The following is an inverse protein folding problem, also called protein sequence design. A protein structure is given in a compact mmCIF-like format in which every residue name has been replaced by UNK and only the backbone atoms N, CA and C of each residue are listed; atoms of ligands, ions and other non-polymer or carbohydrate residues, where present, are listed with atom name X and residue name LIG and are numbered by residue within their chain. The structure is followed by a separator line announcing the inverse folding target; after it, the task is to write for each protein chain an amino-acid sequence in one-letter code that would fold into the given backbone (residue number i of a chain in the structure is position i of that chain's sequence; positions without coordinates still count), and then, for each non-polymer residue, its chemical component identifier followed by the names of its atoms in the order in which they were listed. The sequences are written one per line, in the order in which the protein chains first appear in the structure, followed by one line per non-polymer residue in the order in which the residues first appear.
data_IF_376309070872
#
_entry.id   IF_376309070872
#
_cell.length_a   1.000
_cell.length_b   1.000
_cell.length_c   1.000
_cell.angle_alpha   90.00
_cell.angle_beta   90.00
_cell.angle_gamma   90.00
#
_symmetry.space_group_name_H-M   'P 1'
#
loop_
_entity.id
_entity.type
_entity.pdbx_description
1 polymer ?
#
# COMPACT_ATOMS: atom_id res chain seq x y z
N UNK A 1 -0.66 -39.85 -36.89
CA UNK A 1 0.24 -39.98 -36.27
C UNK A 1 0.13 -39.47 -34.93
N UNK A 2 -0.05 -40.10 -33.81
CA UNK A 2 0.04 -39.57 -32.23
C UNK A 2 1.63 -39.28 -31.51
N UNK A 3 1.70 -38.42 -31.46
CA UNK A 3 3.00 -37.97 -30.80
C UNK A 3 2.72 -37.74 -29.33
N UNK A 4 3.37 -38.72 -28.77
CA UNK A 4 3.35 -38.81 -27.19
C UNK A 4 4.45 -38.04 -26.92
N UNK A 5 4.13 -36.97 -25.84
CA UNK A 5 4.88 -36.01 -25.08
C UNK A 5 5.21 -36.67 -23.52
N UNK A 6 6.06 -37.54 -23.69
CA UNK A 6 6.73 -37.83 -22.29
C UNK A 6 6.97 -36.19 -21.58
N UNK A 7 6.74 -36.71 -20.43
CA UNK A 7 6.67 -35.14 -19.28
C UNK A 7 7.69 -36.22 -18.10
N UNK A 8 9.10 -35.57 -18.63
CA UNK A 8 9.87 -35.85 -17.76
C UNK A 8 9.59 -35.02 -16.19
N UNK A 9 9.21 -35.58 -15.07
CA UNK A 9 9.43 -35.08 -14.42
C UNK A 9 10.39 -35.13 -13.53
N UNK A 10 11.45 -34.08 -13.50
CA UNK A 10 12.66 -34.35 -12.66
C UNK A 10 11.98 -33.75 -11.22
N UNK A 11 11.84 -34.15 -9.92
CA UNK A 11 12.02 -34.05 -8.70
C UNK A 11 13.01 -32.96 -8.36
N UNK A 12 13.03 -31.81 -8.23
CA UNK A 12 13.71 -31.11 -7.44
C UNK A 12 13.32 -31.58 -6.06
N UNK A 13 14.12 -32.41 -5.57
CA UNK A 13 13.62 -32.35 -3.69
C UNK A 13 14.15 -30.77 -3.21
N UNK A 14 13.56 -29.74 -3.06
CA UNK A 14 13.48 -28.51 -2.58
C UNK A 14 13.69 -29.13 -0.97
N UNK A 15 14.63 -28.85 -0.47
CA UNK A 15 15.04 -28.23 1.18
C UNK A 15 13.97 -27.50 1.49
N UNK A 16 12.49 -28.25 2.09
CA UNK A 16 11.68 -26.72 2.48
C UNK A 16 12.29 -26.90 4.10
N UNK A 17 11.63 -25.76 4.42
CA UNK A 17 12.41 -25.95 5.92
C UNK A 17 11.57 -26.68 7.05
N UNK A 18 12.24 -27.53 7.59
CA UNK A 18 12.03 -28.20 8.27
C UNK A 18 10.92 -27.45 9.59
N UNK A 19 9.93 -28.04 9.41
CA UNK A 19 8.78 -27.37 10.55
C UNK A 19 9.89 -28.38 12.01
N UNK A 20 9.98 -26.72 12.33
CA UNK A 20 10.86 -27.17 14.05
C UNK A 20 9.58 -27.49 14.66
N UNK A 21 9.58 -28.64 15.63
CA UNK A 21 8.98 -29.05 16.47
C UNK A 21 9.39 -28.24 17.72
N UNK A 22 8.87 -27.43 18.37
CA UNK A 22 9.21 -26.45 19.42
C UNK A 22 9.73 -27.00 20.44
N UNK A 23 10.85 -26.75 20.42
CA UNK A 23 11.86 -26.52 21.90
C UNK A 23 11.58 -24.76 22.65
N UNK A 24 10.30 -24.12 23.31
CA UNK A 24 10.63 -23.31 23.89
C UNK A 24 11.73 -23.17 24.75
N UNK A 25 12.98 -22.93 24.38
CA UNK A 25 14.20 -22.07 25.09
C UNK A 25 13.86 -20.82 24.82
N UNK A 26 12.80 -20.02 25.77
CA UNK A 26 12.80 -18.14 26.55
C UNK A 26 14.06 -17.87 25.86
N UNK A 27 15.16 -17.70 25.26
CA UNK A 27 16.27 -17.59 25.39
C UNK A 27 16.32 -16.72 23.98
N UNK A 28 16.80 -15.80 23.65
CA UNK A 28 16.39 -14.34 22.43
C UNK A 28 17.20 -14.63 22.03
N UNK A 29 17.12 -15.19 20.29
CA UNK A 29 18.21 -15.51 19.52
C UNK A 29 19.29 -14.48 19.53
N UNK A 30 20.50 -14.78 18.84
CA UNK A 30 21.56 -14.00 19.15
C UNK A 30 21.77 -13.26 17.38
N UNK A 31 22.20 -11.60 17.55
CA UNK A 31 21.97 -11.18 16.11
C UNK A 31 22.30 -11.84 14.82
N UNK A 32 23.43 -13.19 14.67
CA UNK A 32 23.97 -13.62 14.40
C UNK A 32 23.12 -15.37 13.42
N UNK A 33 21.98 -14.98 14.43
CA UNK A 33 20.68 -16.12 14.02
C UNK A 33 20.06 -15.65 13.42
N UNK A 34 19.44 -13.99 13.18
CA UNK A 34 18.57 -13.94 12.48
C UNK A 34 18.55 -13.11 11.29
N UNK A 35 17.69 -13.37 10.32
CA UNK A 35 17.33 -13.56 8.68
C UNK A 35 18.18 -12.05 8.04
N UNK A 36 18.35 -11.20 9.10
CA UNK A 36 19.26 -9.60 8.64
C UNK A 36 20.28 -9.54 9.13
N UNK A 37 20.50 -10.00 10.36
CA UNK A 37 21.42 -9.92 11.43
C UNK A 37 21.42 -8.95 12.20
N UNK A 38 20.09 -8.64 12.77
CA UNK A 38 19.52 -7.53 13.70
C UNK A 38 19.59 -7.95 14.99
N UNK A 39 20.03 -7.71 15.98
CA UNK A 39 19.96 -7.99 17.51
C UNK A 39 17.85 -8.03 17.94
N UNK A 40 17.46 -9.02 18.60
CA UNK A 40 16.18 -9.25 18.86
C UNK A 40 16.41 -8.19 20.09
N UNK A 41 14.98 -7.68 20.49
CA UNK A 41 14.44 -7.02 21.97
C UNK A 41 14.91 -7.67 22.76
N UNK A 42 15.36 -7.32 24.03
CA UNK A 42 15.44 -8.05 24.74
C UNK A 42 14.12 -8.07 25.52
N UNK A 43 12.97 -8.15 25.16
CA UNK A 43 11.47 -8.14 25.64
C UNK A 43 10.69 -8.09 24.42
N UNK A 44 9.65 -9.39 24.64
CA UNK A 44 9.16 -9.02 23.15
C UNK A 44 7.57 -7.88 23.43
N UNK A 45 8.24 -7.53 22.48
CA UNK A 45 6.82 -5.93 22.14
C UNK A 45 5.90 -5.94 21.10
N UNK A 46 4.55 -5.49 21.21
CA UNK A 46 4.06 -5.33 20.83
C UNK A 46 4.07 -4.13 19.57
N UNK A 47 3.92 -4.26 18.37
CA UNK A 47 3.93 -3.27 17.48
C UNK A 47 2.71 -2.92 16.50
N UNK A 48 1.78 -2.45 16.44
CA UNK A 48 0.70 -1.61 15.51
C UNK A 48 0.87 -1.49 14.56
N UNK A 49 0.86 -1.64 13.82
CA UNK A 49 0.79 -1.58 12.23
C UNK A 49 -0.48 -1.21 11.36
N UNK A 50 -0.86 0.09 11.09
CA UNK A 50 -1.45 0.69 10.51
C UNK A 50 -1.67 0.37 8.86
N UNK A 51 -2.67 -0.17 8.41
CA UNK A 51 -2.32 -0.28 7.18
C UNK A 51 -3.79 -0.24 6.02
N UNK A 52 -3.41 -0.33 4.79
CA UNK A 52 -4.51 0.02 3.85
C UNK A 52 -5.39 -1.79 3.73
N UNK A 53 -6.47 -1.92 3.86
CA UNK A 53 -7.32 -2.89 3.59
C UNK A 53 -7.36 -3.00 1.89
N UNK A 54 -6.53 -4.32 0.79
CA UNK A 54 -6.95 -4.28 -0.20
C UNK A 54 -5.45 -3.52 -1.25
N UNK A 55 -4.70 -2.97 -0.36
CA UNK A 55 -3.76 -2.14 -1.07
C UNK A 55 -2.34 -2.75 -1.06
N UNK A 56 -1.74 -2.84 -2.23
CA UNK A 56 -0.58 -3.52 -2.17
C UNK A 56 0.81 -3.16 -1.43
N UNK A 57 1.06 -1.84 -1.23
CA UNK A 57 1.55 -1.42 -0.17
C UNK A 57 1.97 -2.02 0.99
N UNK A 58 1.20 -2.45 1.60
CA UNK A 58 1.00 -3.00 2.77
C UNK A 58 1.41 -4.24 2.84
N UNK A 59 1.41 -5.04 1.80
CA UNK A 59 2.09 -6.34 1.26
C UNK A 59 3.70 -6.46 1.91
N UNK A 60 4.81 -5.43 2.10
CA UNK A 60 5.99 -5.81 2.89
C UNK A 60 5.86 -6.22 4.41
N UNK A 61 4.78 -5.76 5.20
CA UNK A 61 4.20 -6.32 6.38
C UNK A 61 3.76 -7.53 6.31
N UNK A 62 2.81 -7.69 5.72
CA UNK A 62 2.41 -9.15 5.37
C UNK A 62 3.39 -10.48 5.81
N UNK A 63 4.32 -9.92 4.05
CA UNK A 63 5.16 -10.86 3.96
C UNK A 63 5.97 -10.62 4.83
N UNK A 64 6.56 -10.03 6.24
CA UNK A 64 7.53 -10.36 7.05
C UNK A 64 7.02 -10.63 7.74
N UNK A 65 5.74 -10.79 8.26
CA UNK A 65 4.98 -11.18 9.23
C UNK A 65 5.08 -12.93 9.50
N UNK A 66 4.78 -13.24 8.10
CA UNK A 66 4.20 -14.43 7.57
C UNK A 66 5.73 -15.34 7.33
N UNK A 67 7.11 -14.62 6.97
CA UNK A 67 8.24 -15.01 6.23
C UNK A 67 8.60 -15.30 8.38
N UNK A 68 8.24 -14.89 9.44
CA UNK A 68 8.52 -14.83 10.50
C UNK A 68 9.72 -13.81 11.23
N UNK A 69 9.76 -12.91 10.18
CA UNK A 69 10.87 -11.81 10.77
C UNK A 69 10.91 -10.84 11.75
N UNK A 70 9.67 -10.92 12.37
CA UNK A 70 8.85 -9.84 13.60
C UNK A 70 9.33 -10.96 14.71
N UNK A 71 9.08 -12.36 14.49
CA UNK A 71 8.80 -13.37 16.14
C UNK A 71 10.83 -13.76 15.80
N UNK A 72 11.45 -13.20 15.21
CA UNK A 72 12.87 -13.46 15.10
C UNK A 72 13.46 -11.97 15.60
N UNK A 73 12.88 -10.85 16.20
CA UNK A 73 13.31 -9.51 16.57
C UNK A 73 11.98 -9.76 18.24
N UNK A 74 11.37 -10.74 18.85
CA UNK A 74 10.85 -10.62 19.77
C UNK A 74 9.45 -9.50 19.67
N UNK A 75 9.31 -9.58 18.13
CA UNK A 75 7.66 -8.27 17.92
C UNK A 75 6.66 -9.65 17.97
N UNK A 76 5.73 -8.60 18.34
CA UNK A 76 4.37 -9.54 17.97
C UNK A 76 3.65 -8.18 16.99
N UNK A 77 2.85 -8.95 16.10
CA UNK A 77 2.31 -8.13 15.14
C UNK A 77 1.09 -7.43 15.81
N UNK A 78 0.45 -6.48 15.62
CA UNK A 78 -1.28 -6.38 15.72
C UNK A 78 -1.70 -5.07 14.57
N UNK A 79 -2.61 -5.53 13.64
CA UNK A 79 -2.47 -4.77 12.31
C UNK A 79 -4.17 -4.20 12.80
N UNK A 80 -3.78 -2.70 11.90
CA UNK A 80 -5.18 -1.50 12.32
C UNK A 80 -5.84 -1.29 10.82
N UNK A 81 -6.83 -1.64 10.36
CA UNK A 81 -7.20 -1.34 9.02
C UNK A 81 -8.04 -0.23 9.12
N UNK A 82 -7.04 0.71 8.08
CA UNK A 82 -8.05 2.01 7.42
C UNK A 82 -8.25 2.32 5.91
N UNK A 83 -9.28 2.63 5.93
CA UNK A 83 -9.90 3.13 4.28
C UNK A 83 -8.82 3.82 3.25
N UNK A 84 -8.45 4.58 4.09
CA UNK A 84 -6.97 5.50 3.52
C UNK A 84 -6.15 6.51 4.20
N UNK A 85 -5.38 7.00 3.51
CA UNK A 85 -4.12 7.85 4.39
C UNK A 85 -4.60 8.83 5.06
N UNK A 86 -5.94 9.85 5.02
CA UNK A 86 -6.38 10.88 6.01
C UNK A 86 -6.57 9.99 7.27
N UNK A 87 -7.62 9.03 7.10
CA UNK A 87 -8.11 8.74 8.30
C UNK A 87 -6.90 7.81 8.89
N UNK A 88 -6.10 7.28 8.56
CA UNK A 88 -5.25 6.84 8.96
C UNK A 88 -4.32 8.07 9.97
N UNK A 89 -4.12 9.15 9.28
CA UNK A 89 -3.73 10.21 10.26
C UNK A 89 -4.01 10.26 11.33
N UNK A 90 -5.50 10.84 10.90
CA UNK A 90 -6.36 10.88 12.36
C UNK A 90 -6.15 10.34 13.27
N UNK A 91 -6.02 9.04 13.15
CA UNK A 91 -5.89 8.29 13.75
C UNK A 91 -4.23 7.43 14.83
N UNK A 92 -3.40 8.38 14.37
CA UNK A 92 -2.20 8.51 14.18
C UNK A 92 -1.84 7.84 16.20
N UNK A 93 -2.61 7.98 17.06
CA UNK A 93 -2.17 7.47 18.58
C UNK A 93 -2.41 6.37 18.42
N UNK A 94 -3.30 5.31 17.41
CA UNK A 94 -3.91 4.02 17.43
C UNK A 94 -2.84 2.65 16.99
N UNK A 95 -1.79 3.47 16.24
CA UNK A 95 -0.95 2.76 15.70
C UNK A 95 0.52 2.99 16.01
N UNK A 96 1.73 2.44 16.00
CA UNK A 96 3.18 2.83 15.93
C UNK A 96 4.18 2.95 14.65
N UNK A 97 3.42 2.62 13.88
CA UNK A 97 4.37 2.51 12.33
C UNK A 97 3.06 2.34 11.16
N UNK A 98 3.43 2.88 10.41
CA UNK A 98 1.93 2.40 9.61
C UNK A 98 2.67 2.87 7.76
N UNK A 99 2.53 2.40 6.82
CA UNK A 99 2.60 2.92 5.13
C UNK A 99 1.42 3.69 4.51
N UNK A 100 1.92 4.67 4.43
CA UNK A 100 0.99 5.73 3.22
C UNK A 100 1.77 6.16 2.57
N UNK A 101 0.18 7.43 1.42
CA UNK A 101 1.29 7.67 0.12
C UNK A 101 1.95 8.83 0.53
N UNK A 102 2.67 10.02 -0.22
CA UNK A 102 3.23 11.12 0.23
C UNK A 102 2.29 12.34 0.47
N UNK A 103 1.42 12.10 -0.16
CA UNK A 103 0.42 13.06 0.43
C UNK A 103 -0.09 13.45 2.12
N UNK A 104 -0.66 12.15 2.39
CA UNK A 104 -0.34 11.64 3.37
C UNK A 104 0.46 11.45 4.78
N UNK A 105 1.97 11.00 4.33
CA UNK A 105 3.14 11.83 5.04
C UNK A 105 3.40 12.95 5.18
N UNK A 106 3.28 13.54 3.86
CA UNK A 106 3.40 15.60 4.83
C UNK A 106 2.06 15.82 5.42
N UNK A 107 1.27 14.89 5.67
CA UNK A 107 0.16 16.14 5.88
C UNK A 107 0.26 15.20 7.75
N UNK A 108 0.64 14.57 7.68
CA UNK A 108 1.04 13.71 9.29
C UNK A 108 2.09 14.50 9.93
N UNK A 109 3.35 14.54 9.17
CA UNK A 109 4.14 15.42 9.34
C UNK A 109 3.99 16.89 10.32
N UNK A 110 3.46 17.16 9.19
CA UNK A 110 2.71 18.74 9.04
C UNK A 110 1.46 18.93 10.87
N UNK A 111 0.95 17.98 10.99
CA UNK A 111 -0.66 17.76 12.03
C UNK A 111 -0.37 17.20 12.83
N UNK A 112 0.22 16.09 13.15
CA UNK A 112 0.04 14.74 13.34
C UNK A 112 1.68 14.15 14.18
N UNK A 113 2.37 15.11 14.66
CA UNK A 113 3.86 14.51 14.85
C UNK A 113 4.58 13.42 14.06
N UNK A 114 4.71 13.07 13.05
CA UNK A 114 4.65 11.90 11.92
C UNK A 114 6.00 11.71 11.64
N UNK A 115 6.97 10.73 11.61
CA UNK A 115 8.59 10.96 10.88
C UNK A 115 7.81 10.21 10.15
N UNK A 116 8.71 10.46 9.34
CA UNK A 116 9.15 9.11 7.68
C UNK A 116 10.12 8.64 8.48
N UNK A 117 10.07 7.48 8.05
CA UNK A 117 11.37 6.08 8.14
C UNK A 117 12.33 6.20 6.98
N UNK A 118 11.04 5.95 6.02
CA UNK A 118 11.96 5.46 4.72
C UNK A 118 11.16 4.91 3.78
N UNK A 119 11.59 4.99 2.64
CA UNK A 119 10.36 4.76 1.04
C UNK A 119 10.14 3.29 1.22
N UNK A 120 8.88 2.89 1.15
CA UNK A 120 8.64 0.79 0.98
C UNK A 120 8.83 0.96 -0.33
N UNK A 121 8.23 1.73 -1.27
CA UNK A 121 7.71 1.39 -2.61
C UNK A 121 7.93 2.69 -3.64
N UNK A 122 8.00 2.71 -4.98
CA UNK A 122 7.30 3.61 -5.91
C UNK A 122 6.17 3.70 -6.44
N UNK A 123 5.36 4.07 -6.38
CA UNK A 123 4.08 3.59 -7.16
C UNK A 123 4.32 4.76 -8.74
N UNK A 124 3.97 3.66 -9.49
CA UNK A 124 3.82 4.31 -11.31
C UNK A 124 2.72 3.66 -12.08
N UNK A 125 1.84 3.24 -11.84
CA UNK A 125 0.89 2.83 -12.69
C UNK A 125 -0.51 3.27 -11.72
N UNK A 126 -0.71 4.93 -11.28
CA UNK A 126 -2.06 5.45 -10.72
C UNK A 126 -2.18 5.67 -12.22
N UNK A 127 -3.69 5.76 -12.46
CA UNK A 127 -4.02 6.12 -13.77
C UNK A 127 -5.65 6.89 -13.61
N UNK A 128 -5.94 7.60 -14.43
CA UNK A 128 -7.21 8.21 -14.66
C UNK A 128 -8.41 7.32 -15.44
N UNK A 129 -9.22 6.94 -15.28
CA UNK A 129 -10.23 5.87 -16.08
C UNK A 129 -11.31 7.06 -16.30
N UNK A 130 -12.10 6.98 -17.69
CA UNK A 130 -12.67 8.17 -18.37
C UNK A 130 -13.70 6.72 -18.95
N UNK A 131 -15.05 7.00 -19.51
CA UNK A 131 -15.93 6.47 -20.05
C UNK A 131 -15.50 6.49 -21.38
N UNK A 132 -15.66 4.91 -21.80
CA UNK A 132 -15.01 5.00 -23.46
C UNK A 132 -15.73 6.37 -24.47
N UNK A 133 -16.92 6.54 -24.49
CA UNK A 133 -17.72 7.35 -24.95
C UNK A 133 -17.72 8.82 -24.73
N UNK A 134 -16.37 9.45 -23.76
CA UNK A 134 -16.51 10.03 -23.19
C UNK A 134 -15.66 11.39 -24.04
N UNK A 135 -16.22 12.79 -24.24
CA UNK A 135 -15.16 13.35 -24.62
C UNK A 135 -13.17 13.42 -24.59
N UNK A 136 -13.58 13.52 -22.50
CA UNK A 136 -12.10 13.00 -22.52
C UNK A 136 -11.60 11.70 -22.96
N UNK A 137 -12.11 10.83 -23.49
CA UNK A 137 -11.30 9.26 -24.00
C UNK A 137 -11.24 9.83 -25.29
N UNK A 138 -11.66 10.81 -26.28
CA UNK A 138 -11.58 10.87 -28.13
C UNK A 138 -10.75 11.94 -27.95
N UNK A 139 -10.21 12.83 -26.76
CA UNK A 139 -8.84 14.00 -26.84
C UNK A 139 -8.80 14.60 -25.51
N UNK A 140 -7.92 13.56 -24.70
CA UNK A 140 -7.36 13.88 -23.18
C UNK A 140 -6.45 14.94 -22.89
N UNK A 141 -5.91 15.27 -23.77
CA UNK A 141 -4.35 16.42 -24.38
C UNK A 141 -5.65 17.76 -24.07
N UNK A 142 -6.94 18.03 -24.88
CA UNK A 142 -7.42 19.06 -24.96
C UNK A 142 -8.32 19.58 -23.64
N UNK A 143 -7.52 20.96 -23.30
CA UNK A 143 -8.09 21.13 -21.89
C UNK A 143 -9.41 21.41 -21.72
N UNK A 144 -10.41 22.19 -22.76
CA UNK A 144 -11.88 22.14 -22.87
C UNK A 144 -12.65 20.97 -22.55
N UNK A 145 -12.11 19.63 -23.05
CA UNK A 145 -12.97 18.52 -22.24
C UNK A 145 -12.98 18.07 -20.73
N UNK A 146 -12.27 19.00 -20.26
CA UNK A 146 -12.02 18.72 -18.70
C UNK A 146 -12.49 19.76 -18.00
N UNK A 147 -13.23 21.06 -18.42
CA UNK A 147 -13.87 22.35 -17.89
C UNK A 147 -15.31 21.93 -17.40
N UNK A 148 -15.41 21.63 -15.85
CA UNK A 148 -16.97 21.43 -15.57
C UNK A 148 -16.69 20.00 -15.26
N UNK A 149 -16.03 19.08 -15.86
CA UNK A 149 -16.54 17.55 -14.91
C UNK A 149 -16.64 17.50 -13.78
N UNK A 150 -17.20 16.54 -13.40
CA UNK A 150 -17.18 16.19 -11.89
C UNK A 150 -16.33 14.66 -11.77
N UNK A 151 -15.05 14.76 -10.94
CA UNK A 151 -14.18 13.34 -10.89
C UNK A 151 -14.60 13.29 -9.28
N UNK A 152 -14.60 11.62 -9.06
CA UNK A 152 -15.05 11.44 -8.35
C UNK A 152 -13.49 10.91 -7.67
N UNK A 153 -13.20 10.87 -6.19
CA UNK A 153 -11.73 10.55 -6.00
C UNK A 153 -11.20 10.86 -4.40
N UNK A 154 -10.78 9.83 -3.58
CA UNK A 154 -10.46 10.19 -2.26
C UNK A 154 -9.29 11.50 -2.25
N UNK A 155 -9.71 12.62 -1.87
CA UNK A 155 -9.23 13.47 -1.04
C UNK A 155 -7.70 13.42 -0.17
N UNK A 156 -6.83 14.42 -0.05
CA UNK A 156 -5.41 14.10 0.37
C UNK A 156 -4.79 12.76 0.20
N UNK A 157 -5.09 12.37 -0.83
CA UNK A 157 -4.32 11.16 -1.27
C UNK A 157 -3.73 11.36 -2.79
N UNK A 158 -2.44 10.61 -2.92
CA UNK A 158 -1.78 10.25 -4.15
C UNK A 158 -2.44 10.24 -5.51
N UNK A 159 -3.88 9.96 -5.48
CA UNK A 159 -4.75 9.95 -6.79
C UNK A 159 -5.52 11.05 -7.05
N UNK A 160 -5.32 12.14 -5.87
CA UNK A 160 -5.39 13.83 -6.28
C UNK A 160 -4.75 14.45 -6.91
N UNK A 161 -3.57 14.46 -5.53
CA UNK A 161 -2.43 15.24 -6.20
C UNK A 161 -2.28 14.68 -7.91
N UNK A 162 -2.34 13.46 -8.43
CA UNK A 162 -1.66 13.05 -9.89
C UNK A 162 -3.29 13.48 -10.60
N UNK A 163 -4.90 13.63 -10.19
CA UNK A 163 -5.27 14.38 -10.76
C UNK A 163 -4.64 15.48 -11.01
N UNK A 164 -4.89 16.39 -10.28
CA UNK A 164 -4.38 17.88 -10.10
C UNK A 164 -3.01 18.73 -10.63
N UNK A 165 -2.12 17.67 -10.54
CA UNK A 165 -1.09 17.25 -11.66
C UNK A 165 -1.34 17.61 -13.10
N UNK A 166 -2.35 16.60 -13.39
CA UNK A 166 -2.82 16.51 -15.01
C UNK A 166 -3.43 17.36 -15.46
N UNK A 167 -4.19 18.21 -14.19
CA UNK A 167 -5.06 18.86 -14.54
C UNK A 167 -3.72 20.64 -15.14
N UNK A 168 -3.23 20.84 -13.85
CA UNK A 168 -1.96 21.60 -14.29
C UNK A 168 -1.34 21.99 -16.16
N UNK A 169 -0.91 20.51 -15.76
CA UNK A 169 0.14 20.04 -17.24
C UNK A 169 -1.17 20.61 -18.72
N UNK A 170 -2.19 20.58 -18.50
CA UNK A 170 -3.17 21.18 -19.49
C UNK A 170 -4.12 22.61 -19.18
N UNK A 171 -2.93 23.23 -18.16
CA UNK A 171 -3.56 24.93 -17.85
C UNK A 171 -4.45 25.19 -17.30
N UNK A 172 -5.12 23.91 -16.40
CA UNK A 172 -6.21 24.16 -15.90
C UNK A 172 -6.03 24.03 -13.96
N UNK A 173 -6.60 24.11 -13.20
CA UNK A 173 -6.84 24.30 -12.30
C UNK A 173 -7.90 23.26 -11.34
N UNK A 174 -7.86 22.87 -10.00
CA UNK A 174 -8.95 22.39 -9.09
C UNK A 174 -10.48 23.47 -9.44
N UNK A 175 -10.23 24.28 -9.58
CA UNK A 175 -11.41 25.47 -9.52
C UNK A 175 -12.27 25.24 -11.36
N UNK A 176 -11.60 24.32 -12.02
CA UNK A 176 -11.96 24.17 -13.53
C UNK A 176 -12.89 22.97 -13.60
N UNK A 177 -12.89 22.15 -12.41
CA UNK A 177 -13.71 20.74 -12.63
C UNK A 177 -14.31 20.66 -10.74
N UNK A 178 -15.11 19.79 -10.41
CA UNK A 178 -15.85 19.63 -9.86
C UNK A 178 -15.31 18.29 -8.70
N UNK A 179 -14.76 18.09 -7.67
CA UNK A 179 -14.00 17.05 -7.03
C UNK A 179 -14.99 16.49 -5.89
N UNK A 180 -15.16 15.17 -6.03
CA UNK A 180 -16.91 14.81 -5.38
C UNK A 180 -15.81 13.89 -4.84
N UNK A 181 -15.41 13.89 -3.11
CA UNK A 181 -14.66 13.00 -2.07
C UNK A 181 -15.19 11.37 -1.89
N UNK A 182 -15.02 10.61 -2.91
CA UNK A 182 -15.09 9.37 -2.47
C UNK A 182 -13.88 8.21 -1.95
N UNK A 183 -14.26 7.05 -1.59
CA UNK A 183 -13.12 5.97 -1.75
C UNK A 183 -13.11 5.82 -2.65
N UNK A 184 -11.99 4.85 -2.95
CA UNK A 184 -11.92 3.92 -4.22
C UNK A 184 -12.83 2.47 -4.30
N UNK A 185 -13.60 1.75 -3.26
CA UNK A 185 -14.35 1.34 -3.32
C UNK A 185 -16.19 1.58 -4.09
N UNK A 186 -16.45 2.52 -3.39
CA UNK A 186 -17.76 2.52 -3.50
C UNK A 186 -17.47 3.76 -5.10
N UNK A 187 -16.06 4.87 -5.36
CA UNK A 187 -15.82 5.70 -6.72
C UNK A 187 -15.79 4.10 -7.56
N UNK A 188 -15.42 2.95 -7.91
CA UNK A 188 -15.89 2.46 -8.74
C UNK A 188 -17.33 1.82 -9.08
N UNK A 189 -17.60 1.25 -7.71
CA UNK A 189 -18.86 1.46 -8.00
C UNK A 189 -20.22 2.42 -8.51
N UNK A 190 -19.73 3.47 -8.11
CA UNK A 190 -20.48 4.84 -8.58
C UNK A 190 -20.05 4.83 -10.54
N UNK A 191 -19.34 4.65 -10.97
CA UNK A 191 -18.56 4.28 -11.97
C UNK A 191 -19.03 3.68 -13.36
N UNK A 192 -18.97 2.66 -12.30
CA UNK A 192 -20.08 0.63 -13.21
C UNK A 192 -21.46 1.63 -13.41
N UNK A 193 -22.20 2.61 -12.85
CA UNK A 193 -23.37 2.50 -12.67
C UNK A 193 -24.05 3.40 -13.83
#
# INVERSE_FOLDING_TARGET
VVLSFALVCTLISGCGPKGGGGNSSNQPLDAAETTFGLTPLPERTTLTIGFFSGSAHSMPWYIADRMGFFDELNIDVEYESFIGGPAMMEASASWDICDVGAPGILNGMKNYDIQMLGLCDNEYNTALFVRPDSPQAADPTNPEVWKGIECILPTGTTLQYMFLSYLQSLGLSADDVTITNMDVTPALTAFNA
#
